data_IF_832220949912
#
_entry.id   IF_832220949912
#
_cell.length_a   1.000
_cell.length_b   1.000
_cell.length_c   1.000
_cell.angle_alpha   90.00
_cell.angle_beta   90.00
_cell.angle_gamma   90.00
#
_symmetry.space_group_name_H-M   'P 1'
#
loop_
_entity.id
_entity.type
_entity.pdbx_description
1 polymer ?
#
# COMPACT_ATOMS: atom_id res chain seq x y z
N UNK A 1 -15.94 -20.33 3.55
CA UNK A 1 -14.75 -19.74 2.69
C UNK A 1 -14.89 -17.63 2.51
N UNK A 2 -16.17 -17.50 3.02
CA UNK A 2 -16.32 -16.22 2.37
C UNK A 2 -15.02 -15.88 3.46
N UNK A 3 -15.05 -15.94 5.21
CA UNK A 3 -14.14 -15.74 6.13
C UNK A 3 -12.53 -16.00 5.89
N UNK A 4 -12.41 -16.86 4.76
CA UNK A 4 -10.82 -16.72 4.59
C UNK A 4 -10.80 -15.85 3.29
N UNK A 5 -11.16 -15.15 2.42
CA UNK A 5 -10.63 -13.64 1.96
C UNK A 5 -10.97 -12.40 2.73
N UNK A 6 -11.63 -12.75 3.87
CA UNK A 6 -11.83 -11.15 4.98
C UNK A 6 -9.76 -11.31 5.53
N UNK A 7 -9.53 -12.46 5.74
CA UNK A 7 -8.14 -13.17 6.50
C UNK A 7 -6.94 -12.61 5.73
N UNK A 8 -7.23 -12.77 3.75
CA UNK A 8 -6.44 -12.87 3.02
C UNK A 8 -6.28 -10.90 2.70
N UNK A 9 -7.70 -10.45 2.87
CA UNK A 9 -7.70 -9.10 2.13
C UNK A 9 -6.64 -7.97 3.46
N UNK A 10 -7.31 -8.66 5.02
CA UNK A 10 -5.92 -7.71 5.87
C UNK A 10 -4.93 -8.38 5.63
N UNK A 11 -4.39 -9.03 5.30
CA UNK A 11 -3.07 -9.13 5.18
C UNK A 11 -2.43 -8.46 4.13
N UNK A 12 -3.06 -8.64 3.15
CA UNK A 12 -2.82 -7.53 2.04
C UNK A 12 -2.79 -6.15 2.81
N UNK A 13 -3.85 -5.61 3.22
CA UNK A 13 -4.21 -4.48 3.61
C UNK A 13 -2.56 -4.18 4.87
N UNK A 14 -2.91 -5.12 5.67
CA UNK A 14 -1.68 -5.36 6.79
C UNK A 14 0.07 -5.01 6.36
N UNK A 15 -0.24 -5.55 4.59
CA UNK A 15 1.61 -5.67 3.78
C UNK A 15 1.60 -3.95 3.80
N UNK A 16 0.46 -3.09 3.12
CA UNK A 16 0.35 -1.80 2.63
C UNK A 16 0.83 -0.77 3.60
N UNK A 17 0.64 -1.38 4.93
CA UNK A 17 0.98 -0.54 6.28
C UNK A 17 2.33 -0.59 6.58
N UNK A 18 2.72 -1.83 6.53
CA UNK A 18 4.35 -2.20 6.57
C UNK A 18 5.11 -1.33 5.85
N UNK A 19 4.41 -1.53 4.34
CA UNK A 19 5.38 -0.54 3.01
C UNK A 19 5.61 0.95 3.54
N UNK A 20 4.13 1.85 4.13
CA UNK A 20 3.94 2.89 4.69
C UNK A 20 5.17 3.07 5.94
N UNK A 21 5.30 1.99 6.60
CA UNK A 21 6.29 2.58 7.76
C UNK A 21 8.06 2.35 7.15
N UNK A 22 8.25 1.47 6.34
CA UNK A 22 9.35 1.06 5.65
C UNK A 22 9.68 2.54 5.01
N UNK A 23 8.67 2.94 4.21
CA UNK A 23 9.14 4.24 3.54
C UNK A 23 9.30 5.60 4.25
N UNK A 24 8.86 5.70 5.73
CA UNK A 24 8.68 6.57 6.31
C UNK A 24 10.44 6.56 6.94
N UNK A 25 10.94 5.26 7.64
CA UNK A 25 12.24 4.81 8.00
C UNK A 25 13.40 5.18 6.94
N UNK A 26 13.14 4.54 5.51
CA UNK A 26 13.38 4.91 4.38
C UNK A 26 14.01 6.53 3.96
N UNK A 27 13.05 7.24 4.17
CA UNK A 27 12.94 8.78 4.09
C UNK A 27 13.77 9.40 5.30
N UNK A 28 13.63 8.82 6.42
CA UNK A 28 14.62 9.29 7.34
C UNK A 28 15.70 9.07 7.05
N UNK A 29 16.10 8.03 6.58
CA UNK A 29 17.46 7.57 6.70
C UNK A 29 17.96 8.42 5.47
N UNK A 30 17.95 8.54 3.99
CA UNK A 30 18.25 9.48 3.52
C UNK A 30 18.21 11.00 3.85
N UNK A 31 17.60 11.41 4.57
CA UNK A 31 17.60 12.69 5.16
C UNK A 31 19.17 12.78 5.61
N UNK A 32 18.68 11.53 6.92
CA UNK A 32 20.62 11.33 7.76
C UNK A 32 21.72 11.70 6.82
N UNK A 33 21.52 10.53 5.74
CA UNK A 33 22.54 10.16 4.74
C UNK A 33 22.92 11.60 3.85
N UNK A 34 22.46 11.89 3.25
CA UNK A 34 22.10 13.44 2.32
C UNK A 34 23.57 13.94 2.48
N UNK A 35 24.43 14.05 3.96
CA UNK A 35 25.47 14.43 3.88
C UNK A 35 26.47 13.71 3.63
N UNK A 36 26.10 12.48 3.35
CA UNK A 36 27.33 11.51 2.67
C UNK A 36 26.97 10.82 1.44
N UNK A 37 27.43 11.65 0.04
CA UNK A 37 27.27 10.85 -1.11
C UNK A 37 26.36 9.74 -1.44
N UNK A 38 25.80 10.16 -2.89
CA UNK A 38 24.99 9.33 -3.80
C UNK A 38 25.41 7.74 -3.80
N UNK A 39 24.78 7.06 -3.86
CA UNK A 39 24.43 5.68 -4.24
C UNK A 39 23.35 5.58 -4.48
N UNK A 40 22.76 5.11 -5.56
CA UNK A 40 21.87 4.66 -6.41
C UNK A 40 20.91 4.17 -5.48
N UNK A 41 19.54 4.83 -4.69
CA UNK A 41 18.99 3.69 -3.78
C UNK A 41 17.80 3.54 -4.54
N UNK A 42 17.89 2.39 -5.67
CA UNK A 42 16.66 1.64 -5.91
C UNK A 42 15.56 0.87 -4.78
N UNK A 43 14.56 1.07 -5.28
CA UNK A 43 13.81 0.63 -4.11
C UNK A 43 13.46 -0.98 -3.82
N UNK A 44 14.25 -1.56 -2.57
CA UNK A 44 14.44 -3.13 -2.59
C UNK A 44 13.42 -3.69 -2.56
N UNK A 45 11.92 -3.53 -2.37
CA UNK A 45 10.96 -3.94 -2.14
C UNK A 45 10.29 -3.94 -3.51
N UNK A 46 10.48 -3.26 -4.66
CA UNK A 46 9.95 -2.93 -5.58
C UNK A 46 8.82 -4.51 -6.64
N UNK A 47 9.99 -5.41 -5.97
CA UNK A 47 9.58 -6.52 -6.78
C UNK A 47 8.73 -7.35 -6.15
N UNK A 48 8.36 -6.87 -4.58
CA UNK A 48 7.63 -7.49 -3.37
C UNK A 48 6.10 -6.44 -3.82
N UNK A 49 6.29 -5.10 -4.22
CA UNK A 49 5.12 -4.78 -4.32
C UNK A 49 4.35 -5.40 -5.92
N UNK A 50 5.30 -5.45 -6.82
CA UNK A 50 4.03 -6.35 -7.88
C UNK A 50 4.18 -7.59 -7.52
N UNK A 51 4.80 -8.64 -7.10
CA UNK A 51 4.35 -9.75 -6.45
C UNK A 51 2.61 -9.72 -5.76
N UNK A 52 2.92 -9.18 -4.57
CA UNK A 52 1.53 -8.52 -4.12
C UNK A 52 0.50 -7.81 -4.80
N UNK A 53 0.74 -6.88 -5.52
CA UNK A 53 -0.15 -6.29 -6.60
C UNK A 53 -0.88 -7.42 -7.06
N UNK A 54 -0.07 -8.66 -8.35
CA UNK A 54 -0.57 -9.53 -8.89
C UNK A 54 -1.45 -10.78 -7.83
N UNK A 55 -1.01 -10.92 -6.78
CA UNK A 55 -1.63 -11.51 -5.83
C UNK A 55 -2.76 -11.10 -5.44
N UNK A 56 -3.16 -10.17 -5.10
CA UNK A 56 -4.60 -9.15 -4.63
C UNK A 56 -5.31 -9.23 -5.98
N UNK A 57 -4.86 -8.85 -7.36
CA UNK A 57 -5.62 -9.28 -8.28
C UNK A 57 -6.31 -10.84 -8.57
N UNK A 58 -5.14 -11.55 -8.49
CA UNK A 58 -5.80 -12.58 -8.52
C UNK A 58 -7.00 -13.20 -7.94
N UNK A 59 -6.49 -12.93 -6.05
CA UNK A 59 -7.42 -13.12 -5.29
C UNK A 59 -8.84 -12.31 -5.48
N UNK A 60 -8.88 -11.39 -5.99
CA UNK A 60 -9.95 -10.38 -6.10
C UNK A 60 -10.55 -11.34 -7.54
N UNK A 61 -9.96 -11.70 -8.13
CA UNK A 61 -10.57 -12.57 -9.92
C UNK A 61 -11.19 -13.62 -8.90
N UNK A 62 -10.78 -14.35 -7.72
CA UNK A 62 -10.97 -15.57 -7.65
C UNK A 62 -12.27 -15.46 -6.85
N UNK A 63 -12.32 -13.66 -5.86
CA UNK A 63 -13.42 -13.78 -4.70
C UNK A 63 -14.49 -13.34 -5.69
N UNK A 64 -14.71 -12.94 -6.93
CA UNK A 64 -16.02 -13.13 -7.51
C UNK A 64 -16.97 -14.08 -8.26
N UNK A 65 -16.06 -15.29 -8.19
CA UNK A 65 -17.13 -16.85 -8.45
C UNK A 65 -17.80 -16.78 -6.87
N UNK A 66 -18.18 -16.18 -6.26
CA UNK A 66 -18.37 -16.40 -4.80
C UNK A 66 -20.32 -16.00 -4.78
N UNK A 67 -21.11 -16.74 -4.81
CA UNK A 67 -22.91 -16.21 -5.10
C UNK A 67 -22.99 -14.82 -4.15
N UNK A 68 -22.18 -14.99 -3.04
CA UNK A 68 -22.74 -13.49 -2.44
C UNK A 68 -21.30 -12.26 -2.02
N UNK A 69 -20.61 -12.45 -2.71
CA UNK A 69 -19.34 -11.39 -2.43
C UNK A 69 -19.83 -10.02 -2.61
N UNK A 70 -18.34 -9.14 -1.55
CA UNK A 70 -18.71 -7.80 -1.20
C UNK A 70 -18.03 -7.13 -2.07
N UNK A 71 -19.00 -6.05 -3.36
CA UNK A 71 -18.34 -4.97 -4.28
C UNK A 71 -17.73 -4.59 -4.05
N UNK A 72 -17.81 -3.64 -2.53
CA UNK A 72 -16.56 -2.71 -2.21
C UNK A 72 -15.61 -3.45 -1.95
N UNK A 73 -15.23 -4.55 -1.13
CA UNK A 73 -13.96 -5.56 -0.74
C UNK A 73 -13.43 -5.36 -2.18
N UNK A 74 -13.73 -6.27 -3.19
CA UNK A 74 -13.65 -6.31 -4.30
C UNK A 74 -12.63 -5.18 -5.14
N UNK A 75 -14.32 -4.18 -4.96
CA UNK A 75 -13.34 -3.19 -6.00
C UNK A 75 -11.87 -2.37 -4.95
N UNK A 76 -11.75 -2.26 -3.75
CA UNK A 76 -11.23 -1.88 -3.17
C UNK A 76 -9.63 -2.77 -3.09
N UNK A 77 -9.93 -4.17 -3.18
CA UNK A 77 -8.42 -5.23 -3.83
C UNK A 77 -8.30 -4.87 -4.91
N UNK A 78 -8.82 -4.84 -5.97
CA UNK A 78 -8.47 -4.53 -7.31
C UNK A 78 -7.74 -3.53 -7.73
N UNK A 79 -8.02 -1.87 -7.05
CA UNK A 79 -7.54 -1.05 -6.94
C UNK A 79 -5.64 -1.12 -5.91
N UNK A 80 -5.79 -1.79 -4.89
CA UNK A 80 -4.72 -1.96 -4.73
C UNK A 80 -3.75 -2.70 -5.25
N UNK A 81 -4.22 -3.56 -5.69
CA UNK A 81 -3.36 -4.76 -6.40
C UNK A 81 -3.23 -3.46 -7.72
N UNK A 82 -3.64 -3.05 -8.60
CA UNK A 82 -3.18 -2.29 -9.83
C UNK A 82 -2.34 -1.08 -9.13
N UNK A 83 -2.67 -0.27 -8.03
CA UNK A 83 -1.77 0.73 -7.72
C UNK A 83 -0.40 -0.10 -6.76
N UNK A 84 0.05 -1.10 -6.28
CA UNK A 84 1.32 -1.65 -6.02
C UNK A 84 1.77 -2.36 -7.46
N UNK A 85 1.02 -3.07 -8.30
CA UNK A 85 1.98 -2.83 -9.82
C UNK A 85 2.61 -2.02 -10.13
N UNK A 86 1.65 -0.79 -10.44
CA UNK A 86 2.39 0.64 -10.90
C UNK A 86 3.46 1.56 -10.37
N UNK A 87 3.14 1.12 -8.90
CA UNK A 87 4.36 1.71 -7.95
C UNK A 87 5.60 0.55 -8.24
N UNK A 88 5.98 -0.38 -8.10
CA UNK A 88 6.67 -1.58 -8.10
C UNK A 88 7.51 -1.20 -9.73
N UNK A 89 6.60 -1.16 -10.97
CA UNK A 89 7.01 -0.70 -12.35
C UNK A 89 7.88 0.49 -12.34
N UNK A 90 7.14 1.47 -11.34
CA UNK A 90 7.58 3.02 -11.31
C UNK A 90 9.06 2.70 -11.16
N UNK A 91 9.91 1.98 -10.60
CA UNK A 91 10.95 2.26 -10.38
C UNK A 91 11.20 1.63 -11.78
N UNK A 92 11.58 0.85 -12.71
CA UNK A 92 12.03 0.77 -13.96
C UNK A 92 12.03 1.68 -14.78
N UNK A 93 10.63 2.08 -14.88
CA UNK A 93 10.28 3.28 -16.08
C UNK A 93 10.43 4.71 -15.76
N UNK A 94 10.55 5.26 -15.11
CA UNK A 94 11.11 6.28 -14.39
C UNK A 94 12.33 6.35 -14.41
N UNK A 95 13.35 6.55 -15.67
CA UNK A 95 14.06 7.33 -15.92
C UNK A 95 14.38 8.43 -16.42
N UNK A 96 13.01 8.83 -17.11
CA UNK A 96 13.15 9.79 -17.44
C UNK A 96 13.21 11.20 -17.14
N UNK A 97 14.11 12.44 -16.78
CA UNK A 97 13.91 13.07 -16.13
C UNK A 97 13.03 14.71 -16.21
N UNK A 98 12.76 14.68 -17.53
CA UNK A 98 12.26 15.91 -18.16
C UNK A 98 10.84 16.43 -18.20
N UNK A 99 9.93 15.78 -17.77
CA UNK A 99 8.41 15.50 -17.49
C UNK A 99 8.28 15.87 -15.78
N UNK A 100 8.35 17.08 -15.26
CA UNK A 100 7.88 17.19 -13.99
C UNK A 100 6.40 16.96 -13.30
N UNK A 101 5.60 16.93 -14.42
CA UNK A 101 4.06 16.92 -14.00
C UNK A 101 3.74 15.21 -14.34
N UNK A 102 4.10 14.53 -14.88
CA UNK A 102 4.11 13.05 -15.11
C UNK A 102 4.51 12.67 -13.94
N UNK A 103 6.02 13.02 -13.08
CA UNK A 103 6.36 12.19 -12.15
C UNK A 103 5.95 12.80 -11.05
N UNK A 104 5.08 13.72 -10.24
CA UNK A 104 3.87 13.71 -9.66
C UNK A 104 3.30 13.39 -9.59
N UNK A 105 2.41 13.04 -10.72
CA UNK A 105 1.19 12.05 -11.22
C UNK A 105 1.48 10.87 -10.47
N UNK A 106 2.70 10.04 -11.38
CA UNK A 106 2.78 8.65 -10.92
C UNK A 106 3.39 8.20 -9.71
N UNK A 107 3.89 9.56 -8.76
CA UNK A 107 3.91 9.74 -7.34
C UNK A 107 2.88 9.68 -6.66
N UNK A 108 1.66 10.79 -7.08
CA UNK A 108 0.36 10.60 -6.25
C UNK A 108 0.05 8.73 -6.55
N UNK A 109 -0.53 8.33 -7.85
CA UNK A 109 -0.70 7.19 -7.76
C UNK A 109 0.28 5.66 -7.45
N UNK A 110 1.54 6.02 -7.45
CA UNK A 110 2.06 5.18 -7.07
C UNK A 110 2.19 4.87 -4.88
N UNK A 111 1.62 6.35 -4.45
CA UNK A 111 1.46 6.11 -3.04
C UNK A 111 0.26 6.29 -2.52
N UNK A 112 -0.85 5.71 -3.39
CA UNK A 112 -2.46 5.86 -2.83
C UNK A 112 -2.68 4.72 -2.41
N UNK A 113 -1.39 3.62 -2.51
CA UNK A 113 -1.76 2.24 -1.79
C UNK A 113 -1.80 2.48 -0.34
N UNK A 114 -1.43 3.61 -0.25
CA UNK A 114 -1.86 3.87 1.52
C UNK A 114 -3.18 4.11 1.66
N UNK A 115 -3.85 4.63 1.04
CA UNK A 115 -5.20 4.96 1.13
C UNK A 115 -5.93 3.61 0.86
N UNK A 116 -5.46 3.13 -0.24
CA UNK A 116 -6.77 1.66 -0.18
C UNK A 116 -6.00 0.68 0.84
N UNK A 117 -5.06 0.40 1.33
CA UNK A 117 -4.93 -0.15 2.48
C UNK A 117 -5.15 -0.17 3.94
N UNK A 118 -5.48 1.60 3.86
CA UNK A 118 -6.43 1.51 5.02
C UNK A 118 -7.95 1.64 4.75
N UNK A 119 -7.99 1.53 3.41
CA UNK A 119 -9.62 1.08 3.27
C UNK A 119 -9.55 -0.29 3.35
N UNK A 120 -8.89 -1.44 2.63
CA UNK A 120 -8.90 -2.96 3.08
C UNK A 120 -8.60 -3.35 4.65
N UNK A 121 -7.98 -2.96 5.47
CA UNK A 121 -8.21 -2.80 6.71
C UNK A 121 -9.08 -2.60 7.82
N UNK A 122 -9.85 -1.36 7.31
CA UNK A 122 -10.75 -0.97 7.66
C UNK A 122 -12.44 -0.96 7.55
N UNK A 123 -12.54 -1.37 5.93
CA UNK A 123 -13.81 -3.01 5.20
C UNK A 123 -13.51 -3.82 6.20
N UNK A 124 -12.48 -4.54 6.52
CA UNK A 124 -12.17 -5.67 7.22
C UNK A 124 -12.87 -5.82 8.54
N UNK A 125 -12.39 -4.51 8.92
CA UNK A 125 -12.68 -4.32 10.94
C UNK A 125 -14.45 -4.00 10.78
N UNK A 126 -15.05 -3.26 10.07
CA UNK A 126 -16.75 -3.11 10.10
C UNK A 126 -17.37 -4.28 9.68
N UNK A 127 -16.43 -5.26 9.14
CA UNK A 127 -17.22 -6.74 8.71
C UNK A 127 -17.29 -7.52 9.72
N UNK A 128 -16.33 -6.97 10.73
CA UNK A 128 -16.23 -8.00 11.91
C UNK A 128 -17.12 -6.94 12.81
N UNK A 129 -18.01 -6.29 12.93
CA UNK A 129 -18.84 -5.72 13.47
C UNK A 129 -18.80 -4.10 14.43
N UNK A 130 -17.37 -3.78 14.13
CA UNK A 130 -16.37 -2.82 14.80
C UNK A 130 -16.67 -1.49 14.26
N UNK A 131 -17.60 -0.76 14.70
CA UNK A 131 -18.07 0.85 14.15
C UNK A 131 -16.30 1.42 14.10
N UNK A 132 -16.73 2.30 13.43
CA UNK A 132 -15.50 3.42 13.30
C UNK A 132 -14.08 3.00 12.63
N UNK A 133 -14.15 1.49 12.49
CA UNK A 133 -12.68 0.97 11.83
C UNK A 133 -11.81 1.74 11.02
N UNK A 134 -12.14 2.81 10.36
CA UNK A 134 -11.86 3.52 9.47
C UNK A 134 -10.77 4.98 10.35
N UNK A 135 -11.49 5.35 10.93
CA UNK A 135 -11.34 6.23 11.84
C UNK A 135 -9.96 5.63 13.10
N UNK A 136 -10.03 4.35 13.61
CA UNK A 136 -8.73 3.50 14.35
C UNK A 136 -7.83 3.03 13.36
N UNK A 137 -7.53 2.77 12.24
CA UNK A 137 -6.48 2.80 11.15
C UNK A 137 -6.31 4.20 10.47
N UNK A 138 -6.65 4.82 10.52
CA UNK A 138 -6.49 6.36 10.05
C UNK A 138 -5.14 6.58 11.40
N UNK A 139 -5.87 6.80 12.77
CA UNK A 139 -5.12 6.84 13.74
C UNK A 139 -4.05 6.30 13.88
N UNK A 140 -3.97 4.96 13.47
CA UNK A 140 -2.55 4.04 13.46
C UNK A 140 -1.61 4.63 12.17
N UNK A 141 -2.07 4.88 11.25
CA UNK A 141 -0.96 5.16 10.22
C UNK A 141 -0.46 6.90 10.58
N UNK A 142 -1.16 7.51 11.49
CA UNK A 142 -0.65 8.83 12.08
C UNK A 142 0.11 8.39 13.23
N UNK A 143 -0.25 7.68 14.35
CA UNK A 143 0.75 7.14 15.65
C UNK A 143 2.50 6.93 14.56
N UNK A 144 1.90 5.63 13.69
CA UNK A 144 2.98 5.07 13.17
C UNK A 144 4.13 6.19 12.68
N UNK A 145 3.19 7.21 11.66
CA UNK A 145 4.23 8.39 11.25
C UNK A 145 5.11 9.21 12.45
N UNK A 146 4.25 9.64 13.25
CA UNK A 146 4.60 10.12 14.75
C UNK A 146 5.97 9.39 14.93
N UNK A 147 5.50 8.14 15.77
CA UNK A 147 6.62 7.42 16.09
C UNK A 147 7.94 7.11 15.33
N UNK A 148 7.38 7.12 14.22
CA UNK A 148 8.83 6.50 12.87
C UNK A 148 9.92 7.95 13.08
N UNK A 149 8.78 9.27 12.73
CA UNK A 149 9.32 10.43 12.09
C UNK A 149 10.25 10.96 13.06
N UNK A 150 9.36 11.00 14.51
CA UNK A 150 9.67 12.15 15.67
C UNK A 150 10.58 11.46 16.81
N UNK A 151 10.34 9.83 16.95
CA UNK A 151 11.03 9.42 18.27
C UNK A 151 12.45 8.41 17.72
N UNK A 152 12.23 7.81 16.69
CA UNK A 152 13.38 7.02 16.09
C UNK A 152 13.84 7.78 14.64
#
# INVERSE_FOLDING_TARGET
MMKYYIYIYFILGFYGYLRFAYMILRGKSIIKKAFYYTDSNRDKLWIVDIIIGVSALLISFTYIAHKNFNKYLLTIGMLYGLVLIIRGLKSLFIRNPNNFILRKLSNYVANSYIIFSIWLLSAVIEMNGIEGGTIVIIGLYFATYYVLWKII
#
